data_IF_476196488142
#
_entry.id   IF_476196488142
#
_cell.length_a   1.000
_cell.length_b   1.000
_cell.length_c   1.000
_cell.angle_alpha   90.00
_cell.angle_beta   90.00
_cell.angle_gamma   90.00
#
_symmetry.space_group_name_H-M   'P 1'
#
loop_
_entity.id
_entity.type
_entity.pdbx_description
1 polymer ?
#
# COMPACT_ATOMS: atom_id res chain seq x y z
N UNK A 1 58.82 19.62 21.43
CA UNK A 1 59.54 20.55 22.62
C UNK A 1 60.62 20.81 22.42
N UNK A 2 61.01 22.40 22.45
CA UNK A 2 60.45 23.72 23.27
C UNK A 2 59.90 25.07 22.20
N UNK A 3 59.66 25.78 23.25
CA UNK A 3 59.36 26.82 23.25
C UNK A 3 58.86 28.08 22.24
N UNK A 4 57.89 28.69 22.97
CA UNK A 4 56.97 29.95 22.42
C UNK A 4 57.92 31.28 22.47
N UNK A 5 58.11 32.26 21.42
CA UNK A 5 58.33 33.59 21.28
C UNK A 5 57.55 34.58 20.17
N UNK A 6 56.97 35.69 20.87
CA UNK A 6 56.03 36.03 20.20
C UNK A 6 56.75 37.74 19.35
N UNK A 7 55.72 38.13 18.49
CA UNK A 7 55.75 39.58 18.45
C UNK A 7 54.89 40.21 17.10
N UNK A 8 54.09 41.12 16.82
CA UNK A 8 53.33 42.08 17.61
C UNK A 8 52.75 42.61 16.74
N UNK A 9 51.52 43.44 16.83
CA UNK A 9 51.27 45.04 16.43
C UNK A 9 50.79 45.57 15.26
N UNK A 10 49.57 45.51 15.10
CA UNK A 10 48.58 46.46 15.44
C UNK A 10 48.04 46.38 14.07
N UNK A 11 46.42 46.45 14.37
CA UNK A 11 45.90 47.82 14.45
C UNK A 11 44.16 47.07 14.72
N UNK A 12 43.81 47.80 15.88
CA UNK A 12 41.85 48.01 16.14
C UNK A 12 41.79 49.70 15.19
N UNK A 13 40.30 48.88 14.77
CA UNK A 13 39.21 49.38 14.61
C UNK A 13 37.91 48.65 14.92
N UNK A 14 37.34 48.81 15.94
CA UNK A 14 36.43 48.16 16.77
C UNK A 14 35.61 49.37 16.34
N UNK A 15 34.30 49.17 15.16
CA UNK A 15 33.27 49.36 15.06
C UNK A 15 32.22 47.94 16.24
N UNK A 16 30.91 48.54 16.81
CA UNK A 16 30.53 47.88 18.02
C UNK A 16 28.70 48.07 17.19
N UNK A 17 28.16 46.86 17.38
CA UNK A 17 26.95 46.94 17.52
C UNK A 17 25.67 47.55 16.65
N UNK A 18 24.30 46.78 16.94
CA UNK A 18 23.58 46.01 17.07
C UNK A 18 22.60 45.08 16.28
N UNK A 19 22.34 44.02 16.97
CA UNK A 19 20.60 43.70 17.03
C UNK A 19 19.60 43.71 16.07
N UNK A 20 19.56 42.73 14.89
CA UNK A 20 17.94 41.86 15.55
C UNK A 20 17.43 41.11 14.52
N UNK A 21 16.37 40.42 14.87
CA UNK A 21 15.48 39.58 14.47
C UNK A 21 15.69 38.61 13.13
N UNK A 22 15.43 37.07 13.79
CA UNK A 22 14.19 35.71 13.41
C UNK A 22 14.09 35.83 11.68
N UNK A 23 13.21 34.65 11.14
CA UNK A 23 13.05 33.63 10.19
C UNK A 23 13.90 33.47 9.47
N UNK A 24 13.50 32.06 9.54
CA UNK A 24 12.70 31.30 8.91
C UNK A 24 13.18 30.06 8.94
N UNK A 25 12.69 28.75 10.06
CA UNK A 25 12.73 27.46 9.91
C UNK A 25 12.13 26.85 8.38
N UNK A 26 12.54 26.69 7.44
CA UNK A 26 12.24 25.90 6.42
C UNK A 26 11.99 24.37 6.52
N UNK A 27 11.24 24.11 7.01
CA UNK A 27 10.64 22.89 6.68
C UNK A 27 10.54 22.24 5.63
N UNK A 28 11.49 21.39 4.93
CA UNK A 28 11.39 20.68 3.94
C UNK A 28 10.32 19.06 4.14
N UNK A 29 9.11 19.60 4.09
CA UNK A 29 8.18 18.97 3.39
C UNK A 29 8.66 18.63 2.17
N UNK A 30 9.29 17.40 2.12
CA UNK A 30 9.21 16.59 0.79
C UNK A 30 8.17 15.80 0.50
N UNK A 31 7.49 16.26 -0.27
CA UNK A 31 6.02 15.95 -0.95
C UNK A 31 6.93 15.28 -1.70
N UNK A 32 6.44 14.15 -1.90
CA UNK A 32 7.21 12.52 -2.49
C UNK A 32 6.35 12.64 -3.71
N UNK A 33 6.95 13.38 -4.73
CA UNK A 33 5.77 13.82 -6.04
C UNK A 33 5.58 12.15 -6.48
N UNK A 34 4.90 11.44 -6.63
CA UNK A 34 4.52 10.09 -7.43
C UNK A 34 5.49 10.01 -8.49
N UNK A 35 5.90 9.35 -8.81
CA UNK A 35 6.55 9.13 -10.16
C UNK A 35 5.91 9.14 -11.52
N UNK A 36 6.23 10.35 -11.56
CA UNK A 36 5.66 10.74 -13.41
C UNK A 36 5.50 9.34 -14.24
N UNK A 37 4.20 8.97 -14.52
CA UNK A 37 3.55 7.56 -15.33
C UNK A 37 4.67 7.51 -16.29
N UNK A 38 5.39 6.94 -16.56
CA UNK A 38 5.73 5.98 -17.88
C UNK A 38 4.79 6.38 -19.07
N UNK A 39 5.05 6.88 -20.27
CA UNK A 39 3.86 6.63 -21.60
C UNK A 39 3.16 4.90 -21.52
N UNK A 40 3.00 4.73 -21.52
CA UNK A 40 1.13 3.69 -21.92
C UNK A 40 2.32 2.18 -21.52
N UNK A 41 2.38 1.65 -21.06
CA UNK A 41 3.05 0.33 -21.12
C UNK A 41 1.94 -0.49 -20.67
N UNK A 42 0.69 0.00 -20.61
CA UNK A 42 -0.56 -1.12 -20.59
C UNK A 42 -0.82 -1.97 -21.75
N UNK A 43 -0.74 -3.23 -21.46
CA UNK A 43 -0.88 -4.12 -22.88
C UNK A 43 0.52 -4.31 -22.91
N UNK A 44 1.49 -4.26 -22.78
CA UNK A 44 2.88 -4.81 -23.46
C UNK A 44 3.84 -5.61 -22.31
N UNK A 45 4.45 -6.07 -23.31
CA UNK A 45 5.13 -7.11 -22.51
C UNK A 45 6.65 -6.85 -22.25
N UNK A 46 7.32 -7.17 -20.98
CA UNK A 46 8.58 -6.19 -19.92
C UNK A 46 9.19 -7.25 -19.50
N UNK A 47 10.57 -7.07 -19.68
CA UNK A 47 11.30 -7.91 -18.60
C UNK A 47 10.83 -7.65 -16.98
N UNK A 48 10.39 -6.33 -16.62
CA UNK A 48 10.60 -5.91 -15.33
C UNK A 48 9.23 -4.98 -15.40
N UNK A 49 8.33 -5.28 -14.19
CA UNK A 49 7.26 -4.43 -13.73
C UNK A 49 7.65 -2.71 -13.06
N UNK A 50 7.41 -1.59 -13.70
CA UNK A 50 7.86 -0.18 -12.99
C UNK A 50 6.63 0.14 -12.24
N UNK A 51 6.76 1.03 -11.44
CA UNK A 51 6.27 1.37 -10.50
C UNK A 51 4.90 1.81 -11.33
N UNK A 52 4.03 2.20 -10.49
CA UNK A 52 2.84 2.39 -11.11
C UNK A 52 1.54 1.20 -12.31
N UNK A 53 2.72 0.21 -12.49
CA UNK A 53 2.17 -1.14 -13.06
C UNK A 53 1.95 -1.98 -12.24
N UNK A 54 1.03 -3.04 -12.63
CA UNK A 54 0.81 -4.48 -12.48
C UNK A 54 1.02 -5.22 -13.10
N UNK A 55 0.66 -6.67 -12.89
CA UNK A 55 0.87 -7.81 -14.30
C UNK A 55 -0.39 -8.64 -14.21
N UNK A 56 -0.76 -9.55 -15.29
CA UNK A 56 -2.07 -10.04 -15.40
C UNK A 56 -1.32 -11.23 -15.68
N UNK A 57 -0.72 -11.54 -16.23
CA UNK A 57 0.46 -12.75 -17.26
C UNK A 57 1.87 -13.23 -17.13
N UNK A 58 2.30 -13.68 -16.63
CA UNK A 58 4.16 -13.88 -16.59
C UNK A 58 3.89 -15.32 -17.95
N UNK A 59 5.14 -14.96 -19.01
CA UNK A 59 5.45 -15.99 -19.77
C UNK A 59 7.12 -16.23 -19.53
N UNK A 60 7.16 -17.03 -20.24
CA UNK A 60 9.29 -17.45 -20.35
C UNK A 60 9.75 -17.89 -21.76
N UNK A 61 10.24 -16.47 -21.97
CA UNK A 61 11.53 -16.39 -23.06
C UNK A 61 12.29 -16.04 -23.04
N UNK A 62 13.47 -16.21 -24.10
CA UNK A 62 14.71 -15.49 -24.30
C UNK A 62 14.97 -14.17 -24.27
N UNK A 63 13.81 -13.56 -24.59
CA UNK A 63 13.69 -11.62 -24.68
C UNK A 63 14.45 -11.26 -23.51
N UNK A 64 14.52 -11.58 -22.61
CA UNK A 64 15.06 -10.75 -21.03
C UNK A 64 16.25 -11.33 -20.99
N UNK A 65 17.24 -12.43 -21.31
CA UNK A 65 18.01 -12.91 -20.95
C UNK A 65 18.98 -12.79 -21.93
N UNK A 66 19.98 -12.70 -21.42
CA UNK A 66 21.79 -12.58 -21.78
C UNK A 66 22.06 -14.02 -22.06
N UNK A 67 22.10 -14.75 -21.33
CA UNK A 67 22.44 -16.32 -21.64
C UNK A 67 20.87 -17.00 -22.13
N UNK A 68 21.37 -18.20 -23.08
CA UNK A 68 20.45 -18.87 -23.87
C UNK A 68 19.38 -19.69 -22.71
N UNK A 69 19.29 -19.42 -21.72
CA UNK A 69 17.99 -19.86 -20.34
C UNK A 69 16.72 -18.72 -20.90
N UNK A 70 15.74 -19.65 -20.35
CA UNK A 70 14.06 -19.02 -20.44
C UNK A 70 14.31 -17.99 -19.70
N UNK A 71 13.88 -16.46 -19.45
CA UNK A 71 13.60 -15.69 -18.20
C UNK A 71 11.96 -15.28 -18.03
N UNK A 72 11.92 -15.05 -17.02
CA UNK A 72 9.88 -14.37 -17.14
C UNK A 72 9.75 -13.07 -17.67
N UNK A 73 8.98 -13.15 -18.07
CA UNK A 73 8.33 -11.59 -19.22
C UNK A 73 6.94 -11.51 -18.35
N UNK A 74 6.32 -10.05 -18.01
CA UNK A 74 5.37 -9.65 -17.32
C UNK A 74 4.66 -9.21 -18.24
N UNK A 75 3.09 -9.65 -18.26
CA UNK A 75 2.18 -8.96 -19.30
C UNK A 75 1.78 -7.66 -18.51
N UNK A 76 2.29 -6.14 -18.99
CA UNK A 76 1.76 -5.37 -17.46
C UNK A 76 0.34 -4.33 -17.66
N UNK A 77 0.13 -4.00 -16.73
CA UNK A 77 -1.34 -3.92 -17.24
C UNK A 77 -1.37 -2.19 -16.04
N UNK A 78 -2.14 -1.10 -16.04
CA UNK A 78 -2.54 -0.51 -15.49
C UNK A 78 -3.52 -0.83 -14.84
N UNK A 79 -3.30 -0.54 -13.29
CA UNK A 79 -4.14 -1.00 -11.80
C UNK A 79 -5.84 -0.24 -12.72
N UNK A 80 -6.74 -1.12 -12.52
CA UNK A 80 -7.76 -0.66 -12.67
C UNK A 80 -8.86 -1.27 -12.01
N UNK A 81 -10.26 -1.06 -11.85
CA UNK A 81 -11.26 -1.68 -11.18
C UNK A 81 -11.71 -2.88 -11.97
N UNK A 82 -12.17 -4.22 -11.45
CA UNK A 82 -12.04 -5.46 -11.88
C UNK A 82 -11.26 -6.12 -12.65
N UNK A 83 -9.97 -6.12 -12.44
CA UNK A 83 -8.74 -6.13 -13.27
C UNK A 83 -8.23 -7.54 -12.25
N UNK A 84 -7.95 -8.43 -13.00
CA UNK A 84 -7.47 -9.85 -12.56
C UNK A 84 -5.78 -9.22 -12.34
N UNK A 85 -5.16 -9.65 -11.80
CA UNK A 85 -3.81 -9.46 -11.54
C UNK A 85 -2.85 -10.22 -10.78
N UNK A 86 -1.52 -10.62 -11.04
CA UNK A 86 -1.08 -11.36 -10.29
C UNK A 86 0.01 -10.95 -9.35
N UNK A 87 -0.78 -9.19 -8.71
CA UNK A 87 -0.10 -9.01 -7.70
C UNK A 87 -1.03 -7.81 -7.26
N UNK A 88 -0.59 -7.14 -5.61
CA UNK A 88 -2.06 -6.14 -5.26
C UNK A 88 -1.77 -4.40 -6.20
N UNK A 89 -2.03 -3.82 -6.04
CA UNK A 89 -1.79 -2.01 -6.60
C UNK A 89 -1.98 -1.45 -5.20
N UNK A 90 -1.11 -0.12 -5.15
CA UNK A 90 -1.51 0.82 -4.00
C UNK A 90 -2.58 1.33 -4.23
N UNK A 91 -3.80 1.64 -3.48
CA UNK A 91 -4.86 2.57 -3.38
C UNK A 91 -5.99 1.18 -4.40
N UNK A 92 -5.72 0.22 -4.23
CA UNK A 92 -6.67 -0.80 -5.00
C UNK A 92 -6.73 -1.61 -3.31
N UNK A 93 -7.78 -2.18 -3.33
CA UNK A 93 -8.49 -3.60 -2.67
C UNK A 93 -8.78 -4.49 -3.55
N UNK A 94 -8.52 -6.00 -2.86
CA UNK A 94 -9.18 -7.16 -3.57
C UNK A 94 -10.45 -7.95 -3.16
N UNK A 95 -11.05 -8.28 -4.04
CA UNK A 95 -12.19 -8.57 -3.56
C UNK A 95 -12.31 -10.66 -4.01
N UNK A 96 -11.58 -10.77 -4.28
CA UNK A 96 -11.19 -12.06 -4.82
C UNK A 96 -10.15 -12.37 -5.09
N UNK A 97 -9.81 -13.68 -4.80
CA UNK A 97 -8.17 -14.83 -5.33
C UNK A 97 -8.59 -16.37 -5.83
N UNK A 98 -7.88 -16.18 -6.71
CA UNK A 98 -7.90 -17.53 -7.32
C UNK A 98 -6.56 -17.92 -7.94
N UNK A 99 -6.59 -18.97 -7.70
CA UNK A 99 -5.40 -20.04 -8.26
C UNK A 99 -5.19 -20.02 -10.15
N UNK A 100 -4.26 -19.80 -10.34
CA UNK A 100 -4.53 -19.78 -12.18
C UNK A 100 -2.74 -20.15 -12.51
N UNK A 101 -2.49 -20.88 -13.32
CA UNK A 101 -1.15 -21.14 -14.04
C UNK A 101 -0.72 -19.50 -14.60
N UNK A 102 -1.64 -18.58 -15.09
CA UNK A 102 -1.17 -17.05 -16.15
C UNK A 102 -0.24 -16.82 -14.59
N UNK A 103 0.20 -16.50 -13.28
CA UNK A 103 0.59 -15.84 -12.82
C UNK A 103 2.01 -16.93 -12.31
N UNK A 104 2.23 -17.82 -12.78
CA UNK A 104 3.80 -18.92 -12.43
C UNK A 104 4.50 -18.47 -12.45
N UNK A 105 5.25 -18.45 -11.96
CA UNK A 105 6.80 -17.65 -12.38
C UNK A 105 7.85 -19.32 -12.68
N UNK A 106 7.12 -20.24 -12.71
CA UNK A 106 7.73 -21.66 -12.64
C UNK A 106 7.12 -21.81 -14.86
N UNK A 107 8.20 -22.19 -15.37
CA UNK A 107 7.81 -22.86 -16.59
C UNK A 107 6.64 -24.11 -16.70
N UNK A 108 6.93 -24.82 -15.55
CA UNK A 108 5.86 -25.78 -15.25
C UNK A 108 4.70 -25.74 -14.96
N UNK A 109 4.15 -24.36 -15.18
CA UNK A 109 3.27 -23.71 -15.08
C UNK A 109 2.34 -23.78 -13.64
N UNK A 110 2.76 -24.12 -12.34
CA UNK A 110 2.48 -24.08 -10.78
C UNK A 110 1.27 -23.01 -10.70
N UNK A 111 0.09 -23.59 -10.37
CA UNK A 111 -1.12 -22.65 -10.01
C UNK A 111 -0.32 -21.09 -9.08
N UNK A 112 -0.47 -19.68 -9.45
CA UNK A 112 -0.37 -18.43 -8.68
C UNK A 112 -1.23 -18.09 -8.17
N UNK A 113 -1.21 -17.22 -7.43
CA UNK A 113 -2.14 -16.52 -6.55
C UNK A 113 -2.56 -15.41 -7.56
N UNK A 114 -4.11 -14.98 -8.13
CA UNK A 114 -4.10 -13.86 -9.08
C UNK A 114 -5.25 -12.95 -7.75
N UNK A 115 -5.21 -11.53 -7.95
CA UNK A 115 -6.09 -11.07 -7.47
C UNK A 115 -6.87 -10.47 -7.84
N UNK A 116 -8.33 -9.88 -8.06
CA UNK A 116 -9.38 -8.83 -8.77
C UNK A 116 -9.18 -7.56 -8.07
N UNK A 117 -8.60 -6.92 -8.54
CA UNK A 117 -8.35 -5.35 -7.86
C UNK A 117 -9.48 -4.76 -7.64
N UNK A 118 -10.37 -3.77 -6.69
CA UNK A 118 -10.88 -3.25 -6.65
C UNK A 118 -10.61 -1.93 -6.48
N UNK A 119 -11.34 -0.74 -6.88
CA UNK A 119 -11.35 0.10 -6.34
C UNK A 119 -12.41 0.57 -4.46
N UNK A 120 -11.35 0.97 -3.98
CA UNK A 120 -12.42 1.17 -2.86
C UNK A 120 -13.68 1.16 -2.42
N UNK A 121 -14.85 1.16 -2.41
CA UNK A 121 -16.37 1.95 -2.39
C UNK A 121 -16.86 1.55 -1.03
N UNK A 122 -17.67 2.45 -0.75
CA UNK A 122 -18.31 2.28 1.06
C UNK A 122 -19.03 0.92 0.26
N UNK A 123 -19.18 0.06 1.04
CA UNK A 123 -19.99 -1.36 1.77
C UNK A 123 -19.44 -2.41 0.77
N UNK A 124 -18.25 -2.22 0.25
CA UNK A 124 -17.29 -3.23 -0.84
C UNK A 124 -17.27 -4.36 0.37
N UNK A 125 -17.61 -5.45 0.18
CA UNK A 125 -16.89 -7.24 0.72
C UNK A 125 -15.24 -7.28 -0.11
N UNK A 126 -14.18 -6.73 0.57
CA UNK A 126 -13.08 -7.16 0.06
C UNK A 126 -12.36 -8.10 0.94
N UNK A 127 -11.38 -8.62 0.02
CA UNK A 127 -10.17 -9.37 1.16
C UNK A 127 -9.40 -8.87 1.74
N UNK A 128 -8.91 -7.78 2.24
CA UNK A 128 -7.88 -7.00 2.73
C UNK A 128 -8.92 -5.68 3.05
N UNK A 129 -8.27 -5.05 3.96
CA UNK A 129 -8.15 -3.64 4.27
C UNK A 129 -7.47 -2.64 3.54
N UNK A 130 -8.14 -1.55 3.38
CA UNK A 130 -7.22 0.08 2.85
C UNK A 130 -7.22 0.87 3.69
N UNK A 131 -5.78 1.51 3.83
CA UNK A 131 -5.45 2.38 4.90
C UNK A 131 -6.41 3.66 4.84
N UNK A 132 -6.62 4.65 5.68
CA UNK A 132 -7.65 5.30 5.69
C UNK A 132 -9.21 4.83 5.81
N UNK A 133 -9.50 3.23 5.52
CA UNK A 133 -10.85 3.17 5.80
C UNK A 133 -10.86 2.07 6.92
N UNK A 134 -12.03 1.58 7.22
CA UNK A 134 -12.39 0.69 8.49
C UNK A 134 -13.23 -0.47 7.44
N UNK A 135 -13.81 -1.42 8.63
CA UNK A 135 -14.55 -2.10 8.23
C UNK A 135 -16.17 -2.27 9.70
N UNK A 136 -17.28 -2.94 9.18
CA UNK A 136 -18.19 -2.97 10.23
C UNK A 136 -18.61 -4.15 10.00
N UNK A 137 -18.24 -4.83 9.05
CA UNK A 137 -18.48 -6.44 9.15
C UNK A 137 -17.72 -7.16 8.60
N UNK A 138 -17.23 -8.24 9.59
CA UNK A 138 -16.49 -9.43 9.36
C UNK A 138 -17.48 -10.80 8.66
N UNK A 139 -16.88 -11.25 7.46
CA UNK A 139 -17.77 -12.48 6.92
C UNK A 139 -16.17 -13.47 6.58
N UNK A 140 -17.04 -14.82 6.60
CA UNK A 140 -15.83 -16.09 6.32
C UNK A 140 -16.27 -16.78 5.29
N UNK A 141 -15.59 -16.70 3.98
CA UNK A 141 -15.93 -17.20 2.51
C UNK A 141 -15.09 -17.52 1.98
N UNK A 142 -15.02 -18.37 0.62
CA UNK A 142 -13.59 -19.09 0.31
C UNK A 142 -13.33 -18.02 -0.97
N UNK A 143 -13.97 -16.40 -0.92
CA UNK A 143 -13.33 -15.91 -2.25
C UNK A 143 -12.25 -15.52 -2.37
N UNK A 144 -12.06 -15.24 -0.68
CA UNK A 144 -10.25 -14.63 -0.51
C UNK A 144 -10.27 -16.02 0.23
N UNK A 145 -9.78 -17.37 -0.11
CA UNK A 145 -8.76 -18.02 0.12
C UNK A 145 -7.67 -18.15 0.09
N UNK A 146 -6.77 -18.19 0.90
CA UNK A 146 -5.15 -18.42 0.86
C UNK A 146 -4.62 -20.24 0.18
N UNK A 147 -6.01 -20.98 0.19
CA UNK A 147 -5.26 -22.48 -0.21
C UNK A 147 -7.00 -22.85 -0.30
N UNK A 148 -6.66 -23.82 -1.48
CA UNK A 148 -7.79 -24.06 -2.45
C UNK A 148 -9.38 -24.75 -1.39
N UNK A 149 -9.77 -24.02 -0.95
CA UNK A 149 -11.36 -24.62 -0.29
C UNK A 149 -11.43 -24.11 1.10
N UNK A 150 -10.20 -22.95 1.49
CA UNK A 150 -10.06 -22.82 3.01
C UNK A 150 -10.91 -21.42 3.16
N UNK A 151 -12.23 -21.49 3.58
CA UNK A 151 -12.42 -20.20 3.80
C UNK A 151 -11.52 -19.00 4.74
N UNK A 152 -11.44 -17.85 4.13
CA UNK A 152 -11.60 -16.81 5.01
C UNK A 152 -11.51 -15.44 5.18
N UNK A 153 -11.32 -14.31 6.01
CA UNK A 153 -12.05 -13.32 6.32
C UNK A 153 -11.77 -12.77 5.58
N UNK A 154 -13.11 -12.12 5.43
CA UNK A 154 -13.58 -11.22 4.60
C UNK A 154 -14.32 -9.52 5.12
N UNK A 155 -13.95 -8.39 4.58
CA UNK A 155 -14.22 -7.20 5.58
C UNK A 155 -14.88 -6.70 4.25
N UNK A 156 -16.40 -6.06 4.53
CA UNK A 156 -17.34 -5.19 4.23
C UNK A 156 -16.34 -3.79 4.60
N UNK A 157 -15.93 -3.14 3.60
CA UNK A 157 -15.22 -2.12 4.08
C UNK A 157 -15.88 -0.78 4.04
N UNK A 158 -15.71 0.11 4.76
CA UNK A 158 -16.61 1.37 5.23
C UNK A 158 -15.60 2.76 4.96
N UNK A 159 -15.98 3.56 4.27
CA UNK A 159 -15.32 4.85 4.42
C UNK A 159 -16.22 5.71 5.83
N UNK A 160 -15.17 6.29 6.76
CA UNK A 160 -15.30 6.61 7.96
C UNK A 160 -16.13 8.01 7.83
N UNK A 161 -17.31 7.91 8.57
CA UNK A 161 -18.01 8.69 9.21
C UNK A 161 -19.00 8.74 10.59
N UNK A 162 -18.83 10.11 10.89
CA UNK A 162 -19.48 10.24 12.03
C UNK A 162 -20.71 9.62 12.51
N UNK A 163 -20.59 8.99 13.68
CA UNK A 163 -21.89 7.76 13.86
C UNK A 163 -22.07 6.37 13.13
N UNK A 164 -21.16 6.15 12.39
CA UNK A 164 -20.88 4.50 12.01
C UNK A 164 -19.97 3.52 13.14
N UNK A 165 -20.80 2.55 13.07
CA UNK A 165 -20.28 1.80 14.11
C UNK A 165 -19.66 1.04 12.96
N UNK A 166 -18.18 0.71 13.58
CA UNK A 166 -16.99 0.05 13.17
C UNK A 166 -16.39 -0.93 14.25
N UNK A 167 -15.82 -1.70 12.93
CA UNK A 167 -14.89 -2.54 14.04
C UNK A 167 -13.26 -2.17 14.16
N UNK A 168 -13.27 -1.42 13.29
CA UNK A 168 -11.61 -0.67 14.17
C UNK A 168 -11.77 0.46 13.26
N UNK A 169 -10.84 1.63 14.61
CA UNK A 169 -11.07 2.66 14.68
C UNK A 169 -10.15 3.59 13.77
N UNK A 170 -10.07 3.85 12.56
CA UNK A 170 -9.31 4.37 11.82
C UNK A 170 -8.22 5.16 11.86
N UNK A 171 -7.28 5.61 11.37
CA UNK A 171 -6.20 6.56 11.94
C UNK A 171 -7.32 8.09 11.97
N UNK A 172 -6.94 9.25 12.76
CA UNK A 172 -7.42 10.26 12.93
C UNK A 172 -8.58 10.27 13.15
N UNK A 173 -9.12 8.94 13.81
CA UNK A 173 -10.56 9.27 14.29
C UNK A 173 -10.93 8.78 15.90
N UNK A 174 -11.58 9.48 16.63
CA UNK A 174 -11.75 8.47 17.80
C UNK A 174 -13.39 7.71 18.15
N UNK A 175 -14.05 7.72 19.37
CA UNK A 175 -15.29 7.00 19.45
C UNK A 175 -15.74 7.46 20.55
N UNK A 176 -17.52 7.22 20.26
CA UNK A 176 -18.14 8.54 21.54
C UNK A 176 -18.99 7.03 22.23
N UNK A 177 -18.70 5.67 21.58
CA UNK A 177 -19.26 4.70 22.63
C UNK A 177 -18.94 3.29 21.56
N UNK A 178 -19.18 2.06 22.59
CA UNK A 178 -19.11 0.90 21.97
C UNK A 178 -20.29 -0.24 22.70
N UNK A 179 -19.84 -0.80 21.57
CA UNK A 179 -20.89 -2.07 21.43
C UNK A 179 -20.61 -3.59 21.44
N UNK A 180 -21.47 -4.29 21.93
CA UNK A 180 -21.19 -6.01 21.67
C UNK A 180 -21.73 -6.37 21.01
N UNK A 181 -21.35 -6.94 19.53
CA UNK A 181 -21.82 -7.63 18.80
C UNK A 181 -21.18 -8.84 18.08
N UNK A 182 -21.59 -9.65 17.05
CA UNK A 182 -20.84 -10.98 16.04
C UNK A 182 -20.42 -10.21 15.54
N UNK A 183 -20.59 -8.89 14.86
CA UNK A 183 -20.34 -8.91 13.23
C UNK A 183 -18.48 -8.24 12.92
N UNK A 184 -18.10 -7.93 14.18
CA UNK A 184 -16.63 -8.11 14.16
C UNK A 184 -15.84 -9.06 14.49
N UNK A 185 -16.29 -10.18 14.68
CA UNK A 185 -15.45 -11.30 15.14
C UNK A 185 -15.39 -12.29 13.78
N UNK A 186 -13.82 -12.42 13.97
CA UNK A 186 -13.25 -13.62 13.25
C UNK A 186 -13.74 -15.03 13.48
N UNK A 187 -14.21 -15.40 15.00
CA UNK A 187 -15.05 -16.37 15.06
C UNK A 187 -16.24 -16.94 15.30
N UNK A 188 -17.14 -17.62 14.86
CA UNK A 188 -18.28 -17.30 14.82
C UNK A 188 -18.73 -18.07 16.36
N UNK A 189 -19.59 -17.10 16.94
CA UNK A 189 -19.72 -16.94 18.31
C UNK A 189 -19.26 -16.61 19.22
N UNK A 190 -18.18 -16.22 19.08
CA UNK A 190 -17.16 -15.01 20.07
C UNK A 190 -17.86 -13.42 20.07
N UNK A 191 -18.33 -12.63 20.83
CA UNK A 191 -18.45 -11.26 20.86
C UNK A 191 -17.58 -10.58 20.41
N UNK A 192 -17.28 -9.42 19.77
CA UNK A 192 -16.56 -8.67 19.79
C UNK A 192 -16.94 -7.27 19.69
N UNK A 193 -16.23 -6.42 19.85
CA UNK A 193 -16.42 -4.66 20.00
C UNK A 193 -16.60 -3.29 18.72
N UNK A 194 -17.67 -3.57 18.63
CA UNK A 194 -17.60 -2.36 17.53
C UNK A 194 -17.90 -0.75 18.48
N UNK A 195 -17.46 0.17 17.57
CA UNK A 195 -17.26 1.38 17.72
C UNK A 195 -17.56 2.50 17.20
N UNK A 196 -18.56 3.30 17.93
CA UNK A 196 -19.29 4.45 17.00
C UNK A 196 -18.38 5.46 16.96
N UNK A 197 -17.73 5.60 15.40
CA UNK A 197 -17.13 7.26 15.11
C UNK A 197 -17.43 8.25 15.17
N UNK A 198 -16.07 9.21 15.96
CA UNK A 198 -16.38 10.39 15.44
C UNK A 198 -15.09 11.08 15.11
N UNK A 199 -14.84 12.35 14.53
CA UNK A 199 -13.86 12.81 14.40
C UNK A 199 -13.79 14.25 14.66
#
# INVERSE_FOLDING_TARGET
MPTAGPSRLFRRVAFAIAVTAALLVTDLTAVSAAPARPPGLDGTWACTVPAGYVYDEIQHDHRCSQTSSVSPIYHLRTPADGLTSCRTAPGFVFDQRTFTSACSPYVAGYPATTFRLRTPVDGLTSCATVPGWTYDLLTYTTTCQFSSGIPTSTYRIRQPANGLWACTVPSGWTYTATTSGYDCSINSGSLSTKYQLIH
#
